data_IF_467849212592
#
_entry.id   IF_467849212592
#
_cell.length_a   1.000
_cell.length_b   1.000
_cell.length_c   1.000
_cell.angle_alpha   90.00
_cell.angle_beta   90.00
_cell.angle_gamma   90.00
#
_symmetry.space_group_name_H-M   'P 1'
#
loop_
_entity.id
_entity.type
_entity.pdbx_description
1 polymer ?
#
# COMPACT_ATOMS: atom_id res chain seq x y z
N UNK A 1 7.61 43.94 18.00
CA UNK A 1 7.65 42.64 18.78
C UNK A 1 6.05 42.61 18.58
N UNK A 2 4.97 43.21 18.55
CA UNK A 2 3.21 42.86 18.19
C UNK A 2 3.53 42.85 17.28
N UNK A 3 3.77 43.71 16.25
CA UNK A 3 3.41 43.70 14.82
C UNK A 3 4.33 42.33 14.07
N UNK A 4 5.36 41.94 14.41
CA UNK A 4 6.41 41.05 14.00
C UNK A 4 5.36 39.42 14.65
N UNK A 5 4.85 39.26 15.91
CA UNK A 5 4.21 38.35 16.34
C UNK A 5 2.63 38.26 15.49
N UNK A 6 2.09 39.52 15.04
CA UNK A 6 1.02 39.60 13.92
C UNK A 6 1.47 39.02 12.61
N UNK A 7 2.36 39.34 12.53
CA UNK A 7 3.21 38.96 10.87
C UNK A 7 2.75 37.57 10.94
N UNK A 8 3.95 36.73 11.67
CA UNK A 8 4.33 35.50 11.71
C UNK A 8 2.66 34.62 11.90
N UNK A 9 1.77 35.14 12.78
CA UNK A 9 1.09 34.39 12.89
C UNK A 9 0.42 34.63 11.21
N UNK A 10 0.07 35.64 11.18
CA UNK A 10 -0.77 35.51 9.39
C UNK A 10 0.14 34.71 8.73
N UNK A 11 1.27 34.70 8.60
CA UNK A 11 1.91 34.08 7.32
C UNK A 11 1.27 32.42 7.95
N UNK A 12 1.55 31.92 9.29
CA UNK A 12 0.97 30.23 9.50
C UNK A 12 -0.13 30.07 8.97
N UNK A 13 -1.20 30.93 8.84
CA UNK A 13 -2.30 31.26 8.77
C UNK A 13 -2.71 31.07 6.72
N UNK A 14 -1.76 31.78 6.45
CA UNK A 14 -1.77 31.74 5.05
C UNK A 14 -0.85 30.42 4.55
N UNK A 15 0.25 30.09 4.93
CA UNK A 15 0.92 28.47 4.86
C UNK A 15 -0.39 27.06 5.14
N UNK A 16 -1.32 27.71 6.06
CA UNK A 16 -2.27 26.41 6.61
C UNK A 16 -3.10 26.47 5.56
N UNK A 17 -3.55 27.68 4.99
CA UNK A 17 -4.90 27.70 3.52
C UNK A 17 -4.06 27.40 2.52
N UNK A 18 -2.56 27.47 2.05
CA UNK A 18 -2.28 27.49 0.75
C UNK A 18 -1.56 25.60 0.98
N UNK A 19 -1.50 25.17 2.33
CA UNK A 19 -0.99 23.66 1.92
C UNK A 19 -2.51 22.67 2.00
N UNK A 20 -4.18 23.48 2.43
CA UNK A 20 -5.43 22.99 2.75
C UNK A 20 -5.53 22.69 0.89
N UNK A 21 -5.42 23.83 0.63
CA UNK A 21 -5.72 23.82 -1.17
C UNK A 21 -4.97 22.96 -2.01
N UNK A 22 -3.40 22.96 -1.68
CA UNK A 22 -2.49 22.30 -2.38
C UNK A 22 -2.83 20.41 -1.94
N UNK A 23 -2.86 20.23 -1.02
CA UNK A 23 -3.62 18.68 -0.65
C UNK A 23 -4.91 18.58 -1.39
N UNK A 24 -6.02 19.52 -1.22
CA UNK A 24 -7.38 19.35 -1.50
C UNK A 24 -7.29 18.95 -3.41
N UNK A 25 -6.52 20.01 -3.87
CA UNK A 25 -6.18 19.94 -5.49
C UNK A 25 -5.41 18.81 -5.80
N UNK A 26 -4.33 18.33 -5.35
CA UNK A 26 -3.48 16.99 -5.39
C UNK A 26 -4.53 15.81 -5.11
N UNK A 27 -5.25 15.89 -3.92
CA UNK A 27 -5.78 14.53 -3.83
C UNK A 27 -7.37 14.39 -5.21
N UNK A 28 -8.00 15.73 -5.83
CA UNK A 28 -8.68 16.06 -6.93
C UNK A 28 -8.30 15.08 -7.79
N UNK A 29 -7.07 15.76 -8.38
CA UNK A 29 -6.73 15.31 -9.55
C UNK A 29 -5.59 13.89 -10.06
N UNK A 30 -5.19 13.46 -9.09
CA UNK A 30 -4.73 12.17 -8.48
C UNK A 30 -6.10 11.04 -8.06
N UNK A 31 -6.75 11.36 -7.52
CA UNK A 31 -7.85 10.48 -7.23
C UNK A 31 -8.55 10.26 -8.16
N UNK A 32 -9.09 11.63 -9.71
CA UNK A 32 -9.30 10.98 -10.69
C UNK A 32 -8.57 10.35 -11.65
N UNK A 33 -7.28 10.54 -11.60
CA UNK A 33 -6.66 10.01 -12.68
C UNK A 33 -6.39 8.51 -12.30
N UNK A 34 -6.14 8.48 -10.94
CA UNK A 34 -6.23 6.57 -10.43
C UNK A 34 -7.55 6.19 -10.39
N UNK A 35 -8.43 6.79 -10.93
CA UNK A 35 -10.16 6.34 -11.18
C UNK A 35 -10.17 5.97 -12.36
N UNK A 36 -9.78 6.84 -13.46
CA UNK A 36 -9.27 6.82 -14.35
C UNK A 36 -8.81 5.10 -15.47
N UNK A 37 -7.39 4.91 -14.22
CA UNK A 37 -6.71 4.25 -14.70
C UNK A 37 -7.52 2.86 -14.49
N UNK A 38 -7.62 2.88 -12.98
CA UNK A 38 -8.87 1.83 -13.06
C UNK A 38 -9.52 1.29 -13.88
N UNK A 39 -10.60 2.27 -14.27
CA UNK A 39 -11.40 1.96 -15.42
C UNK A 39 -10.94 1.52 -16.47
N UNK A 40 -10.15 1.94 -17.03
CA UNK A 40 -9.42 1.43 -18.30
C UNK A 40 -8.93 0.27 -18.06
N UNK A 41 -8.09 0.26 -17.14
CA UNK A 41 -7.41 -1.46 -16.85
C UNK A 41 -8.69 -2.60 -16.81
N UNK A 42 -9.75 -2.45 -16.02
CA UNK A 42 -10.66 -2.98 -16.13
C UNK A 42 -11.83 -3.50 -17.29
N UNK A 43 -11.60 -2.58 -18.07
CA UNK A 43 -12.17 -2.69 -19.25
C UNK A 43 -11.35 -3.25 -20.31
N UNK A 44 -9.97 -3.05 -20.79
CA UNK A 44 -9.02 -3.73 -21.35
C UNK A 44 -9.10 -5.06 -21.00
N UNK A 45 -8.62 -5.50 -19.53
CA UNK A 45 -8.87 -6.97 -19.20
C UNK A 45 -9.96 -7.47 -19.25
N UNK A 46 -11.15 -6.88 -19.15
CA UNK A 46 -12.83 -7.34 -19.38
C UNK A 46 -12.52 -8.11 -20.66
N UNK A 47 -12.10 -6.70 -21.88
CA UNK A 47 -12.30 -7.40 -22.91
C UNK A 47 -11.36 -7.76 -23.66
N UNK A 48 -10.23 -8.29 -23.10
CA UNK A 48 -9.44 -9.50 -23.48
C UNK A 48 -10.12 -11.19 -22.76
N UNK A 49 -10.61 -11.20 -21.83
CA UNK A 49 -11.12 -12.22 -21.04
C UNK A 49 -12.20 -12.63 -22.25
N UNK A 50 -13.21 -11.79 -22.90
CA UNK A 50 -14.23 -12.03 -23.43
C UNK A 50 -13.71 -12.96 -24.70
N UNK A 51 -12.27 -12.35 -25.43
CA UNK A 51 -11.56 -12.56 -26.23
C UNK A 51 -10.97 -14.41 -26.20
N UNK A 52 -10.92 -14.56 -24.91
CA UNK A 52 -10.54 -15.72 -24.55
C UNK A 52 -11.31 -17.32 -25.63
N UNK A 53 -10.57 -18.26 -25.71
CA UNK A 53 -10.99 -19.39 -26.42
C UNK A 53 -11.59 -20.50 -24.70
N UNK A 54 -12.32 -21.08 -25.39
CA UNK A 54 -13.30 -21.98 -23.82
C UNK A 54 -12.17 -22.99 -23.57
N UNK A 55 -10.95 -23.08 -24.00
CA UNK A 55 -9.67 -24.19 -23.14
C UNK A 55 -8.87 -22.91 -22.42
N UNK A 56 -9.37 -21.79 -22.16
CA UNK A 56 -8.48 -21.17 -21.26
C UNK A 56 -9.22 -21.24 -19.91
N UNK A 57 -10.57 -21.30 -20.19
CA UNK A 57 -11.76 -21.55 -18.65
C UNK A 57 -11.62 -22.60 -18.38
N UNK A 58 -11.18 -23.86 -18.77
CA UNK A 58 -11.30 -25.12 -18.68
C UNK A 58 -9.98 -25.38 -17.82
N UNK A 59 -9.31 -24.63 -17.53
CA UNK A 59 -8.19 -24.55 -16.44
C UNK A 59 -8.47 -24.33 -15.11
N UNK A 60 -8.33 -24.89 -14.35
CA UNK A 60 -8.80 -24.70 -13.03
C UNK A 60 -8.13 -23.89 -11.82
N UNK A 61 -6.81 -22.92 -12.75
CA UNK A 61 -6.37 -21.71 -12.40
C UNK A 61 -7.29 -20.67 -12.83
N UNK A 62 -7.97 -20.69 -14.07
CA UNK A 62 -8.73 -19.52 -14.99
C UNK A 62 -10.15 -19.54 -14.49
N UNK A 63 -10.41 -20.68 -12.92
CA UNK A 63 -12.07 -20.13 -12.68
C UNK A 63 -12.86 -18.76 -12.57
N UNK A 64 -13.76 -18.99 -13.54
CA UNK A 64 -14.66 -17.75 -13.59
C UNK A 64 -14.63 -16.96 -12.02
N UNK A 65 -14.91 -17.86 -11.24
CA UNK A 65 -15.11 -17.26 -9.32
C UNK A 65 -13.85 -16.70 -9.04
N UNK A 66 -12.36 -16.84 -9.49
CA UNK A 66 -11.36 -16.49 -8.83
C UNK A 66 -10.84 -15.49 -10.12
N UNK A 67 -11.26 -15.48 -11.26
CA UNK A 67 -11.18 -14.30 -12.21
C UNK A 67 -11.87 -12.76 -11.66
N UNK A 68 -12.99 -13.27 -11.56
CA UNK A 68 -13.87 -12.47 -10.82
C UNK A 68 -13.50 -11.96 -9.34
N UNK A 69 -13.07 -12.35 -8.46
CA UNK A 69 -12.40 -11.74 -7.41
C UNK A 69 -11.40 -11.02 -8.32
N UNK A 70 -10.67 -11.62 -8.84
CA UNK A 70 -9.09 -10.46 -9.19
C UNK A 70 -9.32 -9.40 -9.76
N UNK A 71 -10.58 -9.28 -10.48
CA UNK A 71 -11.03 -8.11 -11.32
C UNK A 71 -11.67 -7.31 -10.14
N UNK A 72 -12.43 -7.54 -8.85
CA UNK A 72 -12.74 -6.76 -7.66
C UNK A 72 -12.03 -6.17 -7.18
N UNK A 73 -10.56 -6.94 -6.74
CA UNK A 73 -9.68 -6.68 -5.56
C UNK A 73 -8.65 -6.12 -5.95
N UNK A 74 -7.97 -6.90 -7.49
CA UNK A 74 -6.39 -6.34 -7.59
C UNK A 74 -6.47 -5.04 -8.18
N UNK A 75 -7.54 -4.45 -9.56
CA UNK A 75 -7.72 -3.44 -10.00
C UNK A 75 -7.52 -2.16 -8.82
N UNK A 76 -8.30 -2.22 -8.03
CA UNK A 76 -8.48 -1.10 -7.34
C UNK A 76 -7.01 -0.92 -6.75
N UNK A 77 -6.19 -2.28 -6.09
CA UNK A 77 -5.35 -1.94 -5.54
C UNK A 77 -4.12 -1.12 -5.97
N UNK A 78 -3.96 -0.97 -7.45
CA UNK A 78 -3.12 -0.44 -8.57
C UNK A 78 -3.64 0.97 -8.26
N UNK A 79 -4.59 1.66 -7.97
CA UNK A 79 -4.94 2.85 -7.48
C UNK A 79 -4.59 3.35 -6.31
N UNK A 80 -4.36 2.62 -5.47
CA UNK A 80 -3.67 3.17 -3.83
C UNK A 80 -2.47 3.98 -3.52
N UNK A 81 -1.33 3.56 -5.39
CA UNK A 81 -0.28 4.29 -5.56
C UNK A 81 -0.63 5.65 -5.89
N UNK A 82 -1.75 5.90 -6.74
CA UNK A 82 -1.89 7.68 -6.98
C UNK A 82 -2.80 8.09 -5.92
N UNK A 83 -3.36 8.05 -4.65
CA UNK A 83 -3.95 8.13 -3.56
C UNK A 83 -3.32 8.80 -2.45
N UNK A 84 -1.70 8.27 -2.37
CA UNK A 84 -0.98 8.01 -1.93
C UNK A 84 0.48 8.85 -2.55
N UNK A 85 0.67 8.92 -3.73
CA UNK A 85 1.67 9.90 -4.33
C UNK A 85 1.93 11.34 -3.74
N UNK A 86 0.79 12.14 -3.48
CA UNK A 86 1.41 13.30 -2.93
C UNK A 86 1.54 13.77 -1.28
N UNK A 87 1.66 12.64 -0.26
CA UNK A 87 2.40 12.43 0.63
C UNK A 87 3.83 12.10 0.33
N UNK A 88 3.93 11.06 -0.36
CA UNK A 88 5.28 10.88 -1.15
C UNK A 88 6.20 12.20 -1.51
N UNK A 89 5.84 12.75 -2.55
CA UNK A 89 6.37 14.15 -3.20
C UNK A 89 6.35 14.84 -1.91
N UNK A 90 5.67 15.46 -1.39
CA UNK A 90 5.63 16.04 -0.37
C UNK A 90 6.93 15.51 0.80
N UNK A 91 6.59 14.41 1.32
CA UNK A 91 7.76 14.14 2.34
C UNK A 91 9.12 13.86 1.41
N UNK A 92 9.44 13.86 0.19
CA UNK A 92 10.93 14.17 -0.56
C UNK A 92 10.78 15.27 -0.62
N UNK A 93 10.28 16.83 -1.45
CA UNK A 93 10.51 18.02 -1.05
C UNK A 93 10.75 18.61 0.36
N UNK A 94 10.34 17.69 1.47
CA UNK A 94 10.64 18.12 2.86
C UNK A 94 11.94 17.38 3.43
N UNK A 95 11.99 16.29 3.08
CA UNK A 95 13.42 16.03 3.30
C UNK A 95 14.62 16.55 2.30
N UNK A 96 14.35 17.14 1.43
CA UNK A 96 15.52 18.27 0.49
C UNK A 96 15.18 19.19 1.52
N UNK A 97 14.43 19.89 1.53
CA UNK A 97 14.53 21.32 2.24
C UNK A 97 14.84 21.52 3.42
N UNK A 98 14.77 20.00 4.57
CA UNK A 98 14.69 20.04 5.68
C UNK A 98 16.58 19.83 5.66
N UNK A 99 16.98 19.26 4.61
CA UNK A 99 18.67 18.78 5.11
C UNK A 99 19.34 20.10 4.50
N UNK A 100 18.48 21.24 3.66
CA UNK A 100 19.48 22.21 3.01
C UNK A 100 19.21 22.99 3.82
N UNK A 101 18.21 23.45 4.59
CA UNK A 101 17.68 24.57 5.77
C UNK A 101 18.83 23.56 6.74
N UNK A 102 18.91 22.62 7.41
CA UNK A 102 19.74 22.42 8.33
C UNK A 102 20.96 22.31 8.18
N UNK A 103 21.76 22.47 6.42
CA UNK A 103 23.31 22.63 6.74
C UNK A 103 23.53 24.28 6.13
N UNK A 104 22.46 25.22 6.00
CA UNK A 104 22.53 26.40 5.23
C UNK A 104 23.18 27.13 7.08
N UNK A 105 22.17 27.04 8.17
CA UNK A 105 22.23 27.84 9.46
C UNK A 105 23.04 26.41 10.29
N UNK A 106 23.53 25.38 10.29
CA UNK A 106 24.07 25.02 11.18
C UNK A 106 24.62 24.18 10.64
N UNK A 107 25.70 23.89 9.78
CA UNK A 107 26.34 22.39 9.17
C UNK A 107 27.03 21.41 10.23
N UNK A 108 27.63 22.23 11.40
CA UNK A 108 28.20 21.44 12.92
C UNK A 108 27.11 20.54 13.39
N UNK A 109 26.10 21.19 13.84
CA UNK A 109 24.78 20.61 14.67
C UNK A 109 24.24 19.36 13.59
N UNK A 110 24.13 19.93 12.65
CA UNK A 110 23.19 19.42 11.56
C UNK A 110 24.18 17.52 11.15
N UNK A 111 25.60 17.92 11.02
CA UNK A 111 26.39 16.51 10.51
C UNK A 111 26.21 15.73 11.67
N UNK A 112 26.11 16.63 13.25
CA UNK A 112 26.30 15.51 14.32
C UNK A 112 25.09 14.73 14.31
N UNK A 113 23.73 15.41 14.00
CA UNK A 113 22.06 14.51 13.76
C UNK A 113 22.03 13.82 12.64
N UNK A 114 22.73 14.41 11.65
CA UNK A 114 22.89 13.50 10.47
C UNK A 114 23.67 11.81 11.01
N UNK A 115 24.45 11.79 11.62
CA UNK A 115 25.34 10.93 12.05
C UNK A 115 24.60 9.70 13.02
N UNK A 116 23.11 10.63 13.50
CA UNK A 116 22.19 9.73 14.17
C UNK A 116 21.66 8.53 13.76
N UNK A 117 20.79 9.35 12.34
CA UNK A 117 19.77 8.98 11.77
C UNK A 117 19.99 7.89 11.07
N UNK A 118 21.21 6.95 10.79
CA UNK A 118 21.19 6.02 10.53
C UNK A 118 21.52 4.81 11.79
N UNK A 119 21.45 5.01 13.00
CA UNK A 119 20.93 4.31 14.48
C UNK A 119 19.78 4.22 14.09
N UNK A 120 18.83 5.75 13.96
CA UNK A 120 17.21 5.43 14.51
C UNK A 120 16.87 4.71 13.27
N UNK A 121 17.59 4.68 11.77
CA UNK A 121 16.85 4.01 10.76
C UNK A 121 17.51 2.48 11.09
N UNK A 122 18.37 2.29 11.88
CA UNK A 122 18.62 0.48 12.31
C UNK A 122 17.76 -0.18 13.50
N UNK A 123 17.17 0.79 14.36
CA UNK A 123 16.00 0.71 15.32
C UNK A 123 14.73 0.08 14.72
N UNK A 124 14.38 1.26 13.43
CA UNK A 124 12.90 1.17 12.70
C UNK A 124 13.22 -0.13 12.03
N UNK A 125 13.92 -0.62 11.16
CA UNK A 125 14.47 -1.90 10.46
C UNK A 125 13.99 -3.03 11.52
N UNK A 126 15.14 -3.44 12.66
CA UNK A 126 14.64 -4.25 13.57
C UNK A 126 13.38 -4.17 13.69
N UNK A 127 12.74 -3.26 14.40
CA UNK A 127 11.62 -3.50 15.01
C UNK A 127 10.32 -3.66 13.58
N UNK A 128 10.57 -3.25 12.28
CA UNK A 128 10.01 -4.27 10.88
C UNK A 128 9.99 -5.41 10.69
N UNK A 129 11.14 -6.02 10.99
CA UNK A 129 11.36 -7.50 10.62
C UNK A 129 11.00 -8.08 11.96
N UNK A 130 10.81 -7.68 12.88
CA UNK A 130 10.18 -8.45 14.14
C UNK A 130 8.71 -8.78 13.96
N UNK A 131 8.22 -7.62 13.18
CA UNK A 131 6.43 -7.55 12.61
C UNK A 131 6.93 -8.61 11.30
N UNK A 132 7.24 -8.28 10.50
CA UNK A 132 7.11 -8.79 9.30
C UNK A 132 7.48 -10.69 9.31
N UNK A 133 8.45 -11.06 10.03
CA UNK A 133 8.94 -12.44 10.55
C UNK A 133 7.74 -12.98 11.04
N UNK A 134 6.82 -12.59 12.47
CA UNK A 134 6.44 -12.60 13.28
C UNK A 134 4.71 -13.36 11.98
N UNK A 135 4.30 -12.20 10.88
CA UNK A 135 3.01 -12.49 10.82
C UNK A 135 2.63 -13.88 9.96
N UNK A 136 4.10 -14.24 9.60
CA UNK A 136 4.00 -15.89 9.25
C UNK A 136 4.12 -16.81 9.55
N UNK A 137 4.84 -16.80 11.12
CA UNK A 137 4.50 -17.94 12.00
C UNK A 137 3.63 -17.80 12.94
N UNK A 138 2.55 -16.87 13.15
CA UNK A 138 1.57 -16.49 13.53
C UNK A 138 0.27 -17.47 12.54
N UNK A 139 0.46 -16.97 11.08
CA UNK A 139 -0.30 -17.63 10.21
C UNK A 139 -0.12 -19.01 10.10
N UNK A 140 0.84 -19.78 10.46
CA UNK A 140 1.34 -21.42 10.42
C UNK A 140 0.49 -22.15 11.23
N UNK A 141 0.90 -21.49 13.00
CA UNK A 141 0.38 -21.78 14.31
C UNK A 141 -1.33 -21.69 14.12
N UNK A 142 -1.86 -20.63 13.43
CA UNK A 142 -3.41 -20.40 13.22
C UNK A 142 -3.72 -21.50 12.27
N UNK A 143 -3.13 -21.80 11.09
CA UNK A 143 -3.07 -22.86 10.46
C UNK A 143 -3.77 -24.48 10.45
N UNK A 144 -2.85 -24.72 12.21
CA UNK A 144 -3.48 -25.95 12.41
C UNK A 144 -4.87 -25.90 13.31
N UNK A 145 -5.30 -25.16 13.80
CA UNK A 145 -6.03 -24.48 15.20
C UNK A 145 -7.39 -24.69 13.62
N UNK A 146 -7.15 -23.78 12.63
CA UNK A 146 -8.06 -23.52 11.91
C UNK A 146 -8.60 -25.04 10.83
N UNK A 147 -7.52 -25.90 10.76
CA UNK A 147 -8.23 -27.37 10.34
C UNK A 147 -9.23 -27.78 11.35
N UNK A 148 -8.73 -27.83 12.33
CA UNK A 148 -9.95 -28.42 13.09
C UNK A 148 -11.02 -27.89 13.28
N UNK A 149 -11.25 -26.63 13.16
CA UNK A 149 -12.36 -25.80 12.93
C UNK A 149 -12.80 -26.20 11.76
N UNK A 150 -11.99 -26.12 10.49
CA UNK A 150 -12.89 -26.93 9.40
C UNK A 150 -13.24 -27.99 9.41
N UNK A 151 -12.52 -28.91 10.23
CA UNK A 151 -13.39 -30.25 9.74
C UNK A 151 -14.74 -30.48 10.64
N UNK A 152 -14.84 -29.75 11.91
CA UNK A 152 -15.82 -29.55 12.72
C UNK A 152 -17.25 -29.39 12.20
N UNK A 153 -16.70 -28.09 11.55
CA UNK A 153 -17.73 -27.18 10.60
C UNK A 153 -18.29 -27.83 9.33
N UNK A 154 -17.16 -28.52 8.73
CA UNK A 154 -17.36 -29.40 7.43
C UNK A 154 -18.57 -30.02 7.69
N UNK A 155 -17.79 -31.16 8.88
CA UNK A 155 -18.50 -32.53 9.61
C UNK A 155 -19.66 -32.12 10.72
N UNK A 156 -20.53 -30.66 10.28
CA UNK A 156 -21.08 -30.57 11.60
C UNK A 156 -22.22 -31.52 11.83
N UNK A 157 -22.96 -31.98 11.16
CA UNK A 157 -24.34 -32.79 11.35
C UNK A 157 -23.48 -34.29 12.00
N UNK A 158 -22.18 -34.85 11.91
CA UNK A 158 -21.84 -35.92 12.75
C UNK A 158 -21.18 -35.42 13.94
N UNK A 159 -20.74 -34.05 13.75
CA UNK A 159 -20.42 -34.30 15.29
C UNK A 159 -21.25 -33.76 16.35
N UNK A 160 -22.64 -33.45 15.88
CA UNK A 160 -24.00 -33.25 16.95
C UNK A 160 -24.15 -34.56 16.80
N UNK A 161 -24.22 -35.67 15.95
CA UNK A 161 -25.01 -36.92 15.90
C UNK A 161 -24.55 -37.64 16.71
N UNK A 162 -23.01 -37.51 16.84
CA UNK A 162 -22.12 -38.07 18.13
C UNK A 162 -22.19 -37.32 19.62
N UNK A 163 -22.68 -36.24 19.36
CA UNK A 163 -22.72 -35.38 20.41
C UNK A 163 -20.95 -34.89 21.03
N UNK A 164 -20.33 -35.06 20.41
CA UNK A 164 -18.87 -34.56 20.62
C UNK A 164 -18.39 -33.47 20.49
N UNK A 165 -19.44 -32.49 20.60
CA UNK A 165 -19.14 -30.90 20.21
C UNK A 165 -18.03 -30.48 21.38
N UNK A 166 -18.37 -31.00 22.58
CA UNK A 166 -17.17 -30.71 23.71
C UNK A 166 -15.58 -31.14 23.26
N UNK A 167 -15.85 -31.94 22.69
CA UNK A 167 -14.40 -33.10 22.55
C UNK A 167 -13.29 -32.24 21.16
N UNK A 168 -14.43 -31.76 20.03
CA UNK A 168 -13.98 -30.94 19.45
C UNK A 168 -13.33 -29.02 19.70
N UNK A 169 -14.30 -28.70 20.54
CA UNK A 169 -13.66 -27.37 21.67
C UNK A 169 -12.53 -27.64 22.71
N UNK A 170 -12.60 -28.31 23.13
CA UNK A 170 -10.78 -28.92 23.96
C UNK A 170 -9.43 -28.82 22.89
N UNK A 171 -9.84 -29.59 21.79
CA UNK A 171 -9.28 -29.74 20.73
C UNK A 171 -8.27 -28.41 20.32
N UNK A 172 -9.16 -27.47 19.74
CA UNK A 172 -9.23 -26.18 19.62
C UNK A 172 -8.70 -25.54 20.24
N UNK A 173 -9.22 -24.82 22.11
CA UNK A 173 -8.63 -24.58 22.57
C UNK A 173 -7.23 -25.15 22.81
N UNK A 174 -6.83 -26.01 23.20
CA UNK A 174 -5.66 -26.89 23.09
C UNK A 174 -4.51 -26.12 22.46
N UNK A 175 -5.00 -26.50 20.74
CA UNK A 175 -4.32 -25.71 20.05
C UNK A 175 -4.29 -24.21 19.54
N UNK A 176 -4.72 -23.81 20.36
CA UNK A 176 -5.00 -22.02 20.39
C UNK A 176 -3.96 -21.53 21.75
N UNK A 177 -3.34 -22.72 22.70
CA UNK A 177 -2.65 -22.25 24.03
C UNK A 177 -1.34 -21.86 23.57
N UNK A 178 -1.15 -22.68 23.07
CA UNK A 178 0.40 -22.59 21.63
C UNK A 178 0.75 -21.50 21.41
N UNK A 179 -0.22 -20.66 20.19
CA UNK A 179 -0.09 -19.28 19.88
C UNK A 179 -0.55 -18.48 20.87
N UNK A 180 -0.93 -18.67 21.74
CA UNK A 180 -1.40 -17.75 22.71
C UNK A 180 -0.16 -17.28 23.51
N UNK A 181 0.54 -18.64 24.44
CA UNK A 181 1.75 -18.14 24.86
C UNK A 181 2.83 -18.12 24.05
N UNK A 182 3.10 -17.98 22.92
CA UNK A 182 3.99 -17.64 22.09
C UNK A 182 3.67 -15.81 22.04
N UNK A 183 2.10 -15.57 21.31
CA UNK A 183 1.97 -14.58 21.15
C UNK A 183 2.16 -13.67 22.51
N UNK A 184 1.79 -14.04 23.83
CA UNK A 184 2.11 -13.24 24.96
C UNK A 184 3.91 -12.89 25.42
N UNK A 185 4.42 -14.20 25.15
CA UNK A 185 6.42 -13.42 24.92
C UNK A 185 6.54 -12.88 24.49
N UNK A 186 6.23 -12.61 22.67
CA UNK A 186 6.32 -11.59 21.68
C UNK A 186 5.83 -10.56 22.28
N UNK A 187 4.31 -10.45 22.41
CA UNK A 187 4.22 -9.04 22.96
C UNK A 187 5.05 -8.31 23.98
N UNK A 188 5.82 -8.71 25.10
CA UNK A 188 6.84 -8.37 25.73
C UNK A 188 8.42 -8.13 24.98
N UNK A 189 8.51 -8.89 24.06
CA UNK A 189 9.43 -8.60 23.42
C UNK A 189 9.60 -7.55 22.57
N UNK A 190 8.15 -7.24 21.69
CA UNK A 190 7.93 -6.42 20.76
C UNK A 190 7.66 -5.19 21.57
N UNK A 191 7.05 -4.89 22.80
CA UNK A 191 7.00 -4.24 23.71
C UNK A 191 8.13 -3.21 24.29
N UNK A 192 9.35 -4.00 24.57
CA UNK A 192 11.00 -3.87 24.76
C UNK A 192 11.40 -3.03 23.61
N UNK A 193 11.30 -3.55 22.63
CA UNK A 193 12.12 -3.26 21.34
C UNK A 193 11.02 -1.87 20.66
N UNK A 194 10.06 -1.81 20.87
CA UNK A 194 9.16 -0.63 20.35
C UNK A 194 10.03 0.44 21.47
N UNK A 195 9.71 0.16 23.01
CA UNK A 195 10.26 0.97 24.04
C UNK A 195 11.66 1.57 23.78
N UNK A 196 12.09 0.93 23.16
CA UNK A 196 13.76 1.26 23.13
C UNK A 196 14.05 1.88 21.98
N UNK A 197 13.19 1.29 20.46
CA UNK A 197 12.77 2.93 19.53
C UNK A 197 12.34 3.74 19.55
N UNK A 198 11.56 3.82 20.26
CA UNK A 198 10.84 5.44 21.20
C UNK A 198 12.01 6.07 22.51
N UNK A 199 12.87 5.30 22.79
CA UNK A 199 13.82 6.17 23.77
C UNK A 199 14.56 6.96 22.80
N UNK A 200 15.21 6.06 21.70
CA UNK A 200 16.22 6.77 21.52
C UNK A 200 16.08 7.69 20.19
N UNK A 201 14.71 8.22 19.93
CA UNK A 201 13.99 9.53 19.44
C UNK A 201 14.34 10.39 20.62
N UNK A 202 13.83 10.21 21.77
CA UNK A 202 14.17 11.43 22.91
C UNK A 202 15.60 11.51 23.19
N UNK A 203 16.85 10.36 23.52
CA UNK A 203 18.09 10.90 23.76
C UNK A 203 18.72 11.74 22.68
N UNK A 204 18.23 11.45 21.14
CA UNK A 204 18.70 12.10 20.18
C UNK A 204 18.51 13.71 20.58
N UNK A 205 16.97 13.91 20.75
CA UNK A 205 16.52 15.25 21.27
C UNK A 205 17.28 15.56 22.38
N UNK A 206 17.53 15.27 23.49
CA UNK A 206 18.48 15.65 24.44
C UNK A 206 19.87 16.02 24.04
N UNK A 207 20.33 14.70 23.30
CA UNK A 207 21.68 15.13 22.62
C UNK A 207 21.79 16.63 21.94
N UNK A 208 20.73 16.84 21.13
CA UNK A 208 20.55 18.05 20.21
C UNK A 208 20.85 19.02 20.54
N UNK A 209 19.97 19.27 21.78
CA UNK A 209 19.86 20.73 22.67
C UNK A 209 20.97 20.48 23.57
N UNK A 210 22.02 19.98 24.09
CA UNK A 210 22.54 19.11 24.85
C UNK A 210 24.03 20.09 24.15
N UNK A 211 24.45 19.38 22.93
CA UNK A 211 25.30 20.01 21.81
C UNK A 211 24.69 21.23 21.48
N UNK A 212 23.51 21.65 20.81
CA UNK A 212 23.36 22.74 20.77
C UNK A 212 23.63 24.38 22.31
N UNK A 213 23.06 23.91 23.19
CA UNK A 213 23.68 24.74 24.35
C UNK A 213 25.14 24.96 24.43
N UNK A 214 26.00 23.75 23.89
CA UNK A 214 27.79 24.10 24.03
C UNK A 214 27.81 25.08 22.75
N UNK A 215 27.31 25.10 21.76
CA UNK A 215 27.69 25.43 20.38
C UNK A 215 27.23 27.35 20.88
N UNK A 216 26.05 27.27 21.71
CA UNK A 216 25.30 28.49 21.94
C UNK A 216 26.63 29.15 22.95
N UNK A 217 26.81 28.65 23.83
CA UNK A 217 27.80 29.14 25.07
C UNK A 217 29.54 29.46 24.09
N UNK A 218 29.48 28.59 23.01
CA UNK A 218 31.09 29.18 22.51
C UNK A 218 30.71 30.22 21.26
N UNK A 219 29.57 30.57 21.13
CA UNK A 219 29.15 31.51 19.84
C UNK A 219 28.97 31.53 18.59
N UNK A 220 29.29 29.90 18.30
CA UNK A 220 29.28 29.27 17.13
C UNK A 220 28.19 29.39 16.57
N UNK A 221 26.61 29.54 17.34
CA UNK A 221 25.20 29.24 16.83
C UNK A 221 24.32 30.44 17.31
N UNK A 222 23.60 30.87 17.04
CA UNK A 222 22.51 31.33 17.78
C UNK A 222 21.38 30.48 18.10
N UNK A 223 20.57 30.59 19.02
CA UNK A 223 20.09 29.95 19.54
C UNK A 223 18.74 29.43 19.11
N UNK A 224 18.39 30.89 17.92
CA UNK A 224 17.55 30.44 17.07
C UNK A 224 17.67 29.27 15.96
N UNK A 225 19.18 29.41 15.46
CA UNK A 225 19.59 28.72 14.61
C UNK A 225 19.40 27.38 15.02
N UNK A 226 19.86 27.02 16.44
CA UNK A 226 19.82 25.23 16.93
C UNK A 226 18.36 25.29 17.14
N UNK A 227 17.26 25.87 17.37
CA UNK A 227 15.73 25.39 16.98
C UNK A 227 15.58 25.05 15.98
N UNK A 228 16.11 26.00 14.54
CA UNK A 228 15.51 25.74 13.07
C UNK A 228 16.23 24.78 12.86
N UNK A 229 17.81 24.43 12.91
CA UNK A 229 18.60 22.80 12.78
C UNK A 229 17.76 21.79 13.00
N UNK A 230 17.41 21.81 14.47
CA UNK A 230 16.51 20.87 15.35
C UNK A 230 15.03 20.25 14.44
N UNK A 231 14.38 21.03 14.42
CA UNK A 231 13.11 20.80 13.59
C UNK A 231 13.18 20.97 12.64
N UNK A 232 13.87 21.54 11.56
CA UNK A 232 14.50 20.89 10.07
C UNK A 232 14.65 19.01 9.81
N UNK A 233 15.77 18.45 11.04
CA UNK A 233 15.90 17.48 10.92
C UNK A 233 15.02 16.72 11.65
N UNK A 234 13.99 16.83 12.92
CA UNK A 234 12.36 16.31 12.73
C UNK A 234 12.07 16.16 11.82
N UNK A 235 11.48 16.85 10.90
CA UNK A 235 10.89 17.05 10.04
C UNK A 235 11.50 16.20 8.89
N UNK A 236 12.77 15.90 8.53
CA UNK A 236 13.36 15.28 7.63
C UNK A 236 13.41 13.77 7.94
N UNK A 237 13.43 13.38 9.39
CA UNK A 237 13.40 12.05 10.06
C UNK A 237 11.60 11.66 9.93
N UNK A 238 10.63 12.61 10.09
CA UNK A 238 9.05 11.98 9.80
C UNK A 238 8.70 12.19 8.57
N UNK A 239 9.40 12.85 7.57
CA UNK A 239 9.68 12.60 6.16
C UNK A 239 9.93 11.18 6.13
N UNK A 240 10.76 10.67 6.26
CA UNK A 240 11.49 9.58 6.09
C UNK A 240 10.82 8.29 6.15
N UNK A 241 10.00 8.16 7.79
CA UNK A 241 9.13 7.58 8.34
C UNK A 241 8.01 6.86 7.37
N UNK A 242 7.27 8.53 7.07
CA UNK A 242 6.34 8.71 5.69
C UNK A 242 6.72 7.87 4.27
N UNK A 243 7.88 8.17 3.55
CA UNK A 243 8.04 7.31 3.04
C UNK A 243 8.35 5.80 2.62
N UNK A 244 8.84 5.47 3.95
CA UNK A 244 9.08 4.31 4.06
C UNK A 244 8.18 3.45 4.81
N UNK A 245 6.73 4.23 4.97
CA UNK A 245 5.48 3.13 5.06
C UNK A 245 4.56 3.32 3.92
N UNK A 246 5.04 3.62 2.82
CA UNK A 246 4.77 3.66 1.35
C UNK A 246 5.17 2.43 0.76
N UNK A 247 6.20 2.03 1.17
CA UNK A 247 7.17 0.66 0.54
C UNK A 247 6.05 -0.12 0.15
N UNK A 248 5.80 -0.83 1.19
CA UNK A 248 4.13 -2.13 0.88
C UNK A 248 3.81 -1.49 -0.12
N UNK A 249 2.78 -0.96 -0.04
CA UNK A 249 1.94 -0.39 -0.50
C UNK A 249 2.37 -0.27 -2.08
N UNK A 250 3.48 -0.15 -2.92
CA UNK A 250 4.08 0.34 -4.15
C UNK A 250 4.08 -0.94 -4.26
N UNK A 251 5.24 -2.19 -3.51
CA UNK A 251 4.83 -3.60 -3.66
C UNK A 251 3.84 -4.94 -4.11
N UNK A 252 2.74 -4.21 -3.91
CA UNK A 252 1.57 -4.87 -3.71
C UNK A 252 1.04 -4.50 -4.70
N UNK A 253 0.98 -2.79 -4.97
CA UNK A 253 0.21 -2.83 -6.43
C UNK A 253 1.33 -3.11 -8.00
N UNK A 254 2.63 -3.06 -7.37
CA UNK A 254 3.02 -4.24 -8.47
C UNK A 254 2.83 -4.89 -8.65
N UNK A 255 2.47 -5.91 -7.92
CA UNK A 255 2.21 -7.10 -8.14
C UNK A 255 0.92 -7.69 -8.56
N UNK A 256 -0.15 -6.50 -8.01
CA UNK A 256 -1.32 -6.35 -8.83
C UNK A 256 -1.23 -5.77 -10.27
N UNK A 257 -0.70 -4.99 -10.52
CA UNK A 257 -0.64 -4.78 -11.97
C UNK A 257 0.48 -5.71 -12.57
N UNK A 258 0.92 -6.03 -12.08
CA UNK A 258 1.29 -7.54 -12.66
C UNK A 258 0.77 -8.35 -13.49
N UNK A 259 -0.42 -9.06 -12.41
CA UNK A 259 -1.14 -9.80 -12.59
C UNK A 259 -2.46 -9.53 -14.02
N UNK A 260 -3.24 -8.09 -13.35
CA UNK A 260 -3.93 -7.34 -14.41
C UNK A 260 -3.31 -7.32 -15.88
N UNK A 261 -2.08 -6.87 -16.42
CA UNK A 261 -1.05 -6.82 -17.37
C UNK A 261 -1.02 -8.28 -17.94
N UNK A 262 -0.77 -9.05 -17.12
CA UNK A 262 -0.85 -10.90 -17.94
C UNK A 262 -2.51 -11.46 -18.00
N UNK A 263 -2.98 -10.78 -18.18
CA UNK A 263 -4.12 -11.15 -18.25
C UNK A 263 -4.63 -10.56 -19.22
N UNK A 264 -4.15 -9.21 -19.74
CA UNK A 264 -4.70 -7.69 -20.56
C UNK A 264 -4.19 -8.54 -21.84
N UNK A 265 -2.81 -8.58 -22.01
CA UNK A 265 -1.62 -9.34 -22.74
C UNK A 265 -1.23 -10.93 -22.95
N UNK A 266 -2.57 -11.67 -22.47
CA UNK A 266 -2.72 -12.98 -23.12
C UNK A 266 -3.43 -13.76 -23.80
N UNK A 267 -2.42 -14.50 -24.59
CA UNK A 267 -2.62 -14.63 -26.05
C UNK A 267 -4.11 -15.41 -26.27
N UNK A 268 -4.96 -14.91 -27.00
CA UNK A 268 -5.88 -15.55 -27.36
C UNK A 268 -5.82 -16.70 -28.84
N UNK A 269 -5.84 -18.25 -28.36
CA UNK A 269 -5.65 -19.00 -29.62
C UNK A 269 -6.65 -19.42 -30.75
N UNK A 270 -8.20 -18.40 -30.50
CA UNK A 270 -8.98 -18.39 -31.11
C UNK A 270 -9.58 -17.40 -30.81
N UNK A 271 -9.31 -16.75 -31.80
CA UNK A 271 -10.04 -14.61 -31.76
C UNK A 271 -11.48 -14.62 -31.88
N UNK A 272 -12.85 -14.81 -30.96
CA UNK A 272 -13.63 -14.56 -31.48
C UNK A 272 -14.18 -13.62 -31.83
N UNK A 273 -13.63 -12.26 -31.77
CA UNK A 273 -13.74 -10.67 -31.95
C UNK A 273 -12.89 -10.39 -33.11
N UNK A 274 -12.31 -11.54 -34.13
CA UNK A 274 -11.32 -11.52 -35.06
C UNK A 274 -12.15 -11.05 -36.24
N UNK A 275 -12.70 -10.01 -37.66
CA UNK A 275 -13.05 -10.28 -38.30
C UNK A 275 -12.53 -11.01 -39.67
N UNK A 276 -11.22 -11.72 -39.04
CA UNK A 276 -10.81 -12.37 -40.06
C UNK A 276 -11.66 -13.79 -40.48
N UNK A 277 -11.72 -14.33 -41.60
CA UNK A 277 -12.15 -15.41 -41.93
C UNK A 277 -12.92 -15.48 -43.11
N UNK A 278 -13.27 -16.35 -43.84
CA UNK A 278 -14.27 -16.64 -45.16
C UNK A 278 -15.48 -16.99 -44.87
N UNK A 279 -16.03 -15.46 -44.67
CA UNK A 279 -17.77 -15.27 -44.11
C UNK A 279 -18.39 -16.03 -45.84
N UNK A 280 -18.79 -17.21 -45.86
CA UNK A 280 -19.65 -17.84 -47.02
C UNK A 280 -21.14 -17.03 -46.61
N UNK A 281 -21.47 -16.64 -47.68
CA UNK A 281 -22.54 -15.93 -47.96
C UNK A 281 -23.72 -16.70 -48.45
N UNK A 282 -24.09 -17.51 -47.24
CA UNK A 282 -25.37 -18.46 -47.67
C UNK A 282 -26.83 -17.79 -48.38
N UNK A 283 -26.86 -17.91 -49.93
CA UNK A 283 -27.80 -17.07 -50.61
C UNK A 283 -28.79 -18.78 -50.48
N UNK A 284 -30.29 -18.25 -49.25
CA UNK A 284 -31.19 -19.40 -49.21
C UNK A 284 -31.64 -18.95 -49.92
N UNK A 285 -31.99 -19.75 -51.50
CA UNK A 285 -32.84 -19.79 -52.23
C UNK A 285 -34.34 -20.19 -52.13
N UNK A 286 -35.14 -19.29 -51.08
CA UNK A 286 -36.46 -19.99 -50.84
C UNK A 286 -37.02 -19.84 -52.53
N UNK A 287 -37.31 -20.78 -52.80
CA UNK A 287 -38.21 -20.78 -54.06
C UNK A 287 -39.38 -20.01 -54.05
N UNK A 288 -39.54 -18.99 -53.06
CA UNK A 288 -41.25 -18.42 -53.43
C UNK A 288 -41.16 -17.31 -52.68
N UNK A 289 -40.89 -16.14 -52.94
CA UNK A 289 -40.80 -14.86 -52.19
C UNK A 289 -39.46 -14.27 -52.43
N UNK A 290 -39.28 -13.09 -52.76
CA UNK A 290 -38.30 -12.51 -52.93
C UNK A 290 -38.14 -10.96 -51.33
N UNK A 291 -37.27 -11.28 -50.71
CA UNK A 291 -37.09 -10.69 -49.31
C UNK A 291 -35.49 -10.22 -49.45
N UNK A 292 -35.05 -9.12 -50.78
CA UNK A 292 -34.24 -8.80 -50.21
C UNK A 292 -33.55 -7.66 -48.92
N UNK A 293 -32.93 -8.27 -47.69
CA UNK A 293 -32.77 -7.20 -46.70
C UNK A 293 -31.06 -7.64 -46.57
N UNK A 294 -30.36 -6.62 -47.26
CA UNK A 294 -28.88 -6.02 -47.12
C UNK A 294 -28.70 -5.34 -45.76
N UNK A 295 -28.04 -6.19 -44.70
CA UNK A 295 -27.53 -5.40 -43.44
C UNK A 295 -26.12 -4.99 -44.01
N UNK A 296 -25.97 -4.08 -44.17
CA UNK A 296 -24.60 -3.25 -44.40
C UNK A 296 -24.80 -2.89 -43.47
N UNK A 297 -23.83 -3.22 -42.66
CA UNK A 297 -22.94 -2.40 -41.20
C UNK A 297 -21.57 -1.73 -41.64
N UNK A 298 -21.62 -0.92 -42.68
CA UNK A 298 -20.20 -0.15 -43.35
C UNK A 298 -19.53 0.93 -42.49
N UNK A 299 -18.64 0.92 -41.54
CA UNK A 299 -18.37 1.49 -40.49
C UNK A 299 -17.12 2.00 -41.07
N UNK A 300 -17.21 3.35 -41.17
CA UNK A 300 -15.99 4.18 -41.87
C UNK A 300 -15.17 4.76 -40.22
N UNK A 301 -13.96 4.60 -40.81
CA UNK A 301 -13.06 5.10 -40.56
C UNK A 301 -13.31 5.61 -39.17
#
# INVERSE_FOLDING_TARGET
>A
MEKDAIFWSAMFIVLGVANALGFFFSAIFLGRAGEALTKKLRLDAFTNLMRQDIGFFDDTRHNTGKLCTRFATDAPIVRYVFTRLPSVISSVVTLIGAIVIGFIFGWQLALILLAIIPLIIASGYFEMQLRFGKAMRDTELLEEAGKIAGEAVENIRTVQGLNKQFIFNEKYAKHLNEPFKANMRQAHIYGAVFAFSQSVIFFMYALAFYLGSIFVNQHLMTPLAVFRVFFAIAFCGQAVGQVSSFIPDVVKSRLAASLIFHLIEYPTLIDSLSDWGIRAVIIFKLKTIKFVKVLEFKRKH
#
